data_IF_865980990304
#
_entry.id   IF_865980990304
#
_cell.length_a   1.000
_cell.length_b   1.000
_cell.length_c   1.000
_cell.angle_alpha   90.00
_cell.angle_beta   90.00
_cell.angle_gamma   90.00
#
_symmetry.space_group_name_H-M   'P 1'
#
loop_
_entity.id
_entity.type
_entity.pdbx_description
1 polymer ?
#
# COMPACT_ATOMS: atom_id res chain seq x y z
N UNK A 1 -4.46 -14.54 1.15
CA UNK A 1 -5.29 -13.69 1.97
C UNK A 1 -4.97 -11.91 1.40
N UNK A 2 -4.18 -11.57 2.79
CA UNK A 2 -4.26 -9.85 2.56
C UNK A 2 -3.28 -9.60 0.97
N UNK A 3 -2.07 -10.29 0.92
CA UNK A 3 -1.37 -9.80 -0.38
C UNK A 3 -2.34 -9.68 -1.52
N UNK A 4 -2.80 -10.83 -1.96
CA UNK A 4 -3.71 -11.48 -2.96
C UNK A 4 -5.06 -10.09 -2.86
N UNK A 5 -5.70 -9.98 -2.07
CA UNK A 5 -6.54 -8.52 -1.63
C UNK A 5 -5.64 -6.81 -2.14
N UNK A 6 -4.61 -7.17 -1.82
CA UNK A 6 -4.51 -6.14 -2.09
C UNK A 6 -4.18 -5.51 -3.61
N UNK A 7 -3.76 -6.62 -4.12
CA UNK A 7 -3.46 -6.66 -5.68
C UNK A 7 -5.02 -6.51 -6.00
N UNK A 8 -5.87 -7.24 -6.04
CA UNK A 8 -7.23 -7.00 -6.44
C UNK A 8 -7.71 -5.83 -6.31
N UNK A 9 -7.41 -4.79 -5.00
CA UNK A 9 -7.95 -3.90 -4.70
C UNK A 9 -7.20 -2.75 -5.81
N UNK A 10 -6.26 -3.32 -6.75
CA UNK A 10 -5.55 -2.22 -7.60
C UNK A 10 -3.92 -1.70 -6.90
N UNK A 11 -3.59 -2.47 -6.04
CA UNK A 11 -2.05 -2.20 -5.49
C UNK A 11 -1.22 -2.73 -6.29
N UNK A 12 -0.36 -2.14 -6.52
CA UNK A 12 0.82 -2.56 -7.48
C UNK A 12 1.90 -3.08 -5.72
N UNK A 13 2.48 -4.17 -6.28
CA UNK A 13 3.68 -4.56 -5.29
C UNK A 13 4.89 -3.66 -6.01
N UNK A 14 5.61 -3.55 -4.90
CA UNK A 14 6.96 -2.86 -5.04
C UNK A 14 8.10 -3.68 -5.76
N UNK A 15 8.75 -2.89 -7.00
CA UNK A 15 9.65 -3.56 -7.63
C UNK A 15 10.94 -4.36 -6.58
N UNK A 16 11.38 -3.73 -6.07
CA UNK A 16 12.76 -3.60 -5.50
C UNK A 16 12.07 -4.17 -4.15
N UNK A 17 11.23 -3.81 -3.39
CA UNK A 17 10.72 -4.40 -1.82
C UNK A 17 9.44 -5.27 -2.05
N UNK A 18 9.66 -6.61 -2.05
CA UNK A 18 8.34 -7.52 -2.30
C UNK A 18 7.76 -7.05 -0.93
N UNK A 19 7.72 -6.42 0.16
CA UNK A 19 6.69 -6.29 1.25
C UNK A 19 6.08 -4.85 1.20
N UNK A 20 6.18 -3.92 0.09
CA UNK A 20 5.71 -2.43 -0.11
C UNK A 20 4.74 -2.73 -1.01
N UNK A 21 3.41 -2.18 -1.01
CA UNK A 21 2.51 -1.65 -1.81
C UNK A 21 1.89 -0.59 -2.25
N UNK A 22 1.87 -0.07 -3.53
CA UNK A 22 1.50 1.21 -3.91
C UNK A 22 0.65 1.18 -4.86
N UNK A 23 -0.31 1.82 -4.24
CA UNK A 23 -1.72 2.76 -5.09
C UNK A 23 -1.82 3.56 -5.57
N UNK A 24 -1.95 4.45 -6.89
CA UNK A 24 -2.01 5.76 -6.91
C UNK A 24 -3.38 6.18 -7.42
N UNK A 25 -3.48 7.20 -6.67
CA UNK A 25 -5.14 8.18 -6.79
C UNK A 25 -4.93 9.09 -7.29
N UNK A 26 -4.93 9.45 -8.75
CA UNK A 26 -4.83 11.17 -9.14
C UNK A 26 -3.66 11.77 -9.09
N UNK A 27 -3.25 12.48 -8.03
CA UNK A 27 -2.35 13.53 -7.40
C UNK A 27 -2.08 12.85 -6.15
N UNK A 28 -2.48 11.58 -5.58
CA UNK A 28 -1.98 11.48 -4.46
C UNK A 28 -1.82 9.80 -4.14
N UNK A 29 -0.95 9.46 -2.80
CA UNK A 29 -0.20 7.99 -3.15
C UNK A 29 -0.64 7.49 -1.83
N UNK A 30 -0.85 5.94 -2.07
CA UNK A 30 -1.24 5.56 -0.51
C UNK A 30 0.31 4.37 -0.47
N UNK A 31 1.04 3.82 0.61
CA UNK A 31 1.46 2.90 0.64
C UNK A 31 0.81 2.50 1.89
N UNK A 32 1.24 0.92 1.60
CA UNK A 32 1.04 -0.51 2.76
C UNK A 32 2.28 -0.64 2.83
N UNK A 33 3.02 -1.17 4.02
CA UNK A 33 4.42 -2.21 3.63
C UNK A 33 3.90 -3.20 5.17
N UNK A 34 3.83 -4.14 4.77
CA UNK A 34 3.43 -5.49 5.80
C UNK A 34 4.69 -6.31 6.27
N UNK A 35 4.46 -6.06 7.35
CA UNK A 35 5.68 -7.11 8.18
C UNK A 35 5.29 -8.32 8.77
N UNK A 36 6.00 -8.81 9.98
CA UNK A 36 5.70 -10.53 10.16
C UNK A 36 4.62 -9.80 11.47
N UNK A 37 4.52 -8.57 11.76
CA UNK A 37 3.87 -8.60 12.69
C UNK A 37 2.81 -7.00 13.12
N UNK A 38 3.49 -6.73 12.23
CA UNK A 38 2.95 -5.36 12.19
C UNK A 38 2.48 -4.81 10.20
N UNK A 39 1.26 -4.02 10.19
CA UNK A 39 1.19 -2.99 8.98
C UNK A 39 1.06 -2.20 9.13
N UNK A 40 1.87 -1.53 8.06
CA UNK A 40 2.24 0.12 8.13
C UNK A 40 1.55 0.78 7.18
N UNK A 41 0.87 1.39 6.79
CA UNK A 41 -0.15 2.90 6.54
C UNK A 41 0.59 4.24 6.21
N UNK A 42 0.53 4.38 5.01
CA UNK A 42 1.11 6.31 5.01
C UNK A 42 0.33 6.56 3.51
N UNK A 43 0.64 7.82 3.52
CA UNK A 43 -0.34 8.28 2.18
C UNK A 43 0.50 9.67 1.91
N UNK A 44 0.32 10.13 0.88
CA UNK A 44 0.91 11.31 0.57
C UNK A 44 -0.36 12.40 1.05
N UNK A 45 -1.41 11.70 1.05
CA UNK A 45 -2.86 12.68 1.56
C UNK A 45 -2.93 12.30 2.81
N UNK A 46 -3.24 13.37 3.97
CA UNK A 46 -3.57 13.10 5.34
C UNK A 46 -4.75 12.99 5.64
N UNK A 47 -6.32 13.10 3.81
CA UNK A 47 -7.86 12.82 4.26
C UNK A 47 -7.59 11.32 3.93
N UNK A 48 -6.96 10.53 3.24
CA UNK A 48 -6.78 9.15 3.06
C UNK A 48 -5.97 8.26 4.18
N UNK A 49 -5.36 8.84 5.08
CA UNK A 49 -4.73 8.00 6.63
C UNK A 49 -5.51 8.32 7.56
N UNK A 50 -7.13 9.20 7.62
CA UNK A 50 -7.91 9.56 8.61
C UNK A 50 -8.81 7.71 8.74
#
# INVERSE_FOLDING_TARGET
>A
RLRKFLIENDYVRGKVDNTLFVKKFKNDTMYVQIYVDDIVFGSTNSSLCK
#
